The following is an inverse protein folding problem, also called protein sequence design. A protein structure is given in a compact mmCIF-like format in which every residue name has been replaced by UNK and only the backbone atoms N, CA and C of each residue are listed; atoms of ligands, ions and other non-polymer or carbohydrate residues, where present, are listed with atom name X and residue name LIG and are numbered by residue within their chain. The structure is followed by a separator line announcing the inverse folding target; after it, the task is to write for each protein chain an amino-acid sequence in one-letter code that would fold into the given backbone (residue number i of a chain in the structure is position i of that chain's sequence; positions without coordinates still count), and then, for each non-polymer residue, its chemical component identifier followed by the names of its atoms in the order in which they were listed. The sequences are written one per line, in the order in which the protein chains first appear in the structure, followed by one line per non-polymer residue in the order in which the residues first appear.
data_IF_343907076072
#
_entry.id   IF_343907076072
#
_cell.length_a   1.000
_cell.length_b   1.000
_cell.length_c   1.000
_cell.angle_alpha   90.00
_cell.angle_beta   90.00
_cell.angle_gamma   90.00
#
_symmetry.space_group_name_H-M   'P 1'
#
loop_
_entity.id
_entity.type
_entity.pdbx_description
1 polymer ?
#
# COMPACT_ATOMS: atom_id res chain seq x y z
N UNK A 1 4.50 7.05 -0.55
CA UNK A 1 5.48 6.61 0.22
C UNK A 1 5.16 7.70 1.53
N UNK A 2 5.82 9.02 1.30
CA UNK A 2 5.97 10.11 2.60
C UNK A 2 4.27 10.36 3.05
N UNK A 3 3.43 10.64 1.98
CA UNK A 3 1.72 10.98 2.37
C UNK A 3 1.42 9.71 3.45
N UNK A 4 1.86 8.41 3.37
CA UNK A 4 1.81 7.64 4.20
C UNK A 4 2.35 7.54 6.02
N UNK A 5 2.66 8.21 5.81
CA UNK A 5 3.14 8.77 7.17
C UNK A 5 2.40 9.32 8.13
N UNK A 6 2.50 9.23 9.05
CA UNK A 6 2.29 10.46 10.19
C UNK A 6 3.29 11.24 10.96
N UNK A 7 3.50 12.68 11.54
CA UNK A 7 4.14 13.14 11.91
C UNK A 7 4.95 12.09 13.49
N UNK A 8 5.82 11.83 14.26
CA UNK A 8 6.07 10.75 14.86
C UNK A 8 6.23 9.72 14.29
N UNK A 9 6.19 8.92 12.70
CA UNK A 9 6.29 7.73 12.22
C UNK A 9 7.51 7.60 11.95
N UNK A 10 8.54 6.40 11.80
CA UNK A 10 9.75 6.48 11.88
C UNK A 10 10.02 5.69 10.16
N UNK A 11 11.17 6.34 9.45
CA UNK A 11 11.24 5.60 8.14
C UNK A 11 12.98 5.26 8.08
N UNK A 12 13.27 4.75 6.70
CA UNK A 12 14.63 4.45 6.32
C UNK A 12 14.76 5.59 5.05
N UNK A 13 15.71 6.55 5.31
CA UNK A 13 16.28 6.69 3.95
C UNK A 13 17.45 7.27 3.87
N UNK A 14 18.20 6.79 3.03
CA UNK A 14 19.53 7.43 2.54
C UNK A 14 20.53 6.63 3.47
N UNK A 15 20.44 5.02 4.19
CA UNK A 15 21.18 4.53 5.54
C UNK A 15 20.87 5.30 6.89
N UNK A 16 20.20 5.71 6.92
CA UNK A 16 19.20 6.77 8.38
C UNK A 16 17.86 6.15 8.21
N UNK A 17 17.62 5.99 10.29
CA UNK A 17 16.82 6.06 10.55
C UNK A 17 15.85 7.29 10.86
N UNK A 18 15.17 7.42 10.35
CA UNK A 18 14.33 9.18 10.45
C UNK A 18 13.13 9.31 10.77
N UNK A 19 12.13 9.86 11.53
CA UNK A 19 11.55 10.46 12.26
C UNK A 19 10.57 11.44 11.43
N UNK A 20 9.55 11.38 11.09
CA UNK A 20 8.87 12.31 10.39
C UNK A 20 8.34 13.64 11.64
N UNK A 21 8.95 14.74 11.20
CA UNK A 21 8.67 15.71 12.28
C UNK A 21 7.11 16.61 11.37
N UNK A 22 6.86 16.76 10.06
CA UNK A 22 6.36 17.09 9.89
C UNK A 22 6.88 16.90 8.13
N UNK A 23 5.86 17.37 7.22
CA UNK A 23 5.87 17.46 6.17
C UNK A 23 5.29 19.09 5.59
N UNK A 24 5.94 19.92 4.95
CA UNK A 24 6.10 21.51 4.47
C UNK A 24 6.64 21.49 2.46
N UNK A 25 5.51 21.94 1.92
CA UNK A 25 5.62 21.67 0.71
C UNK A 25 6.18 20.65 0.27
N UNK A 26 7.25 21.00 -0.55
CA UNK A 26 8.26 19.71 -1.16
C UNK A 26 9.85 19.31 -0.29
N UNK A 27 9.21 19.39 0.97
CA UNK A 27 10.65 19.58 1.90
C UNK A 27 9.82 18.74 3.38
N UNK A 28 10.21 17.43 3.57
CA UNK A 28 10.16 16.28 4.29
C UNK A 28 11.33 17.00 5.78
N UNK A 29 10.47 17.36 6.75
CA UNK A 29 11.48 17.90 8.09
C UNK A 29 11.38 16.83 8.92
N UNK A 30 12.64 15.80 9.03
CA UNK A 30 12.76 14.68 9.82
C UNK A 30 13.84 14.85 10.96
N UNK A 31 14.21 14.44 12.12
CA UNK A 31 14.87 14.22 13.09
C UNK A 31 15.29 12.94 13.06
N UNK A 32 16.60 12.74 13.76
CA UNK A 32 17.55 11.15 13.79
C UNK A 32 16.60 10.73 14.60
N UNK A 33 16.34 8.83 14.10
CA UNK A 33 15.80 8.72 15.04
C UNK A 33 16.75 7.19 15.92
N UNK A 34 16.48 6.78 16.69
CA UNK A 34 17.43 5.25 17.25
C UNK A 34 16.11 4.09 17.04
N UNK A 35 15.30 3.63 16.53
CA UNK A 35 14.77 3.19 15.85
C UNK A 35 15.09 2.12 15.08
N UNK A 36 15.61 0.77 14.99
CA UNK A 36 16.29 0.21 13.97
C UNK A 36 15.14 -0.17 13.06
N UNK A 37 13.57 -0.43 13.00
CA UNK A 37 12.61 -0.89 12.33
C UNK A 37 12.21 0.72 11.87
N UNK A 38 11.42 0.43 9.88
CA UNK A 38 11.15 2.14 10.08
C UNK A 38 10.71 1.59 8.08
N UNK A 39 9.64 2.19 7.73
CA UNK A 39 8.96 2.39 6.45
C UNK A 39 10.25 2.59 5.81
N UNK A 40 10.06 1.87 4.09
CA UNK A 40 11.22 2.36 3.05
C UNK A 40 10.83 2.75 2.18
N UNK A 41 11.00 4.17 1.58
CA UNK A 41 10.69 4.37 0.04
C UNK A 41 10.69 3.83 -0.73
N UNK A 42 9.87 3.10 -1.47
CA UNK A 42 9.59 2.99 -2.70
C UNK A 42 9.70 4.16 -3.90
N UNK A 43 10.16 4.23 -4.93
CA UNK A 43 10.39 5.25 -6.07
C UNK A 43 9.51 4.89 -7.26
N UNK A 44 8.37 5.68 -7.51
CA UNK A 44 7.27 5.30 -8.53
C UNK A 44 7.80 5.29 -9.69
N UNK A 45 9.39 5.12 -10.22
CA UNK A 45 9.87 5.10 -11.59
C UNK A 45 9.59 4.45 -12.97
N UNK A 46 8.55 4.03 -13.34
CA UNK A 46 8.14 3.28 -14.74
C UNK A 46 7.16 2.20 -14.20
N UNK A 47 6.62 1.24 -12.98
CA UNK A 47 5.55 0.39 -12.73
C UNK A 47 4.31 0.62 -13.08
N UNK A 48 3.05 0.22 -14.10
CA UNK A 48 1.78 0.57 -14.22
C UNK A 48 1.20 -0.32 -13.22
N UNK A 49 0.28 -0.73 -12.06
CA UNK A 49 -0.27 -1.50 -11.87
C UNK A 49 -1.59 -1.86 -12.80
N UNK A 50 -1.43 -3.26 -12.16
CA UNK A 50 -2.34 -3.83 -12.88
C UNK A 50 -4.46 -3.19 -13.40
N UNK A 51 -4.64 -3.49 -14.78
CA UNK A 51 -5.86 -2.86 -14.44
C UNK A 51 -6.79 -3.82 -14.14
N UNK A 52 -8.28 -3.89 -14.15
CA UNK A 52 -9.21 -4.58 -13.12
C UNK A 52 -9.07 -5.99 -13.99
N UNK A 53 -9.42 -5.72 -15.56
CA UNK A 53 -9.40 -7.03 -16.17
C UNK A 53 -7.96 -7.85 -15.84
N UNK A 54 -6.79 -7.36 -15.73
CA UNK A 54 -5.98 -8.17 -15.81
C UNK A 54 -5.92 -8.56 -14.22
N UNK A 55 -6.41 -7.74 -13.34
CA UNK A 55 -6.46 -8.49 -11.91
C UNK A 55 -7.06 -9.72 -11.87
N UNK A 56 -8.32 -9.86 -12.61
CA UNK A 56 -9.21 -10.62 -12.93
C UNK A 56 -8.96 -12.22 -13.33
N UNK A 57 -8.21 -11.80 -14.82
CA UNK A 57 -7.39 -12.90 -15.63
C UNK A 57 -6.62 -13.92 -14.15
N UNK A 58 -5.63 -12.85 -13.20
CA UNK A 58 -4.77 -13.39 -12.57
C UNK A 58 -5.82 -14.17 -11.18
N UNK A 59 -6.87 -13.82 -10.88
CA UNK A 59 -7.63 -14.48 -9.97
C UNK A 59 -7.82 -16.09 -11.01
N UNK A 60 -8.53 -15.96 -11.52
CA UNK A 60 -8.73 -17.04 -12.43
C UNK A 60 -7.83 -18.21 -12.88
N UNK A 61 -6.28 -16.94 -13.10
CA UNK A 61 -5.32 -18.45 -13.50
C UNK A 61 -4.54 -19.03 -12.10
N UNK A 62 -4.41 -18.21 -10.84
CA UNK A 62 -4.67 -18.62 -9.52
C UNK A 62 -5.62 -20.04 -8.99
N UNK A 63 -6.45 -19.72 -9.58
CA UNK A 63 -7.43 -20.94 -9.19
C UNK A 63 -7.25 -21.79 -10.40
N UNK A 64 -7.47 -21.74 -11.07
CA UNK A 64 -6.72 -23.06 -12.16
C UNK A 64 -5.66 -23.49 -11.66
N UNK A 65 -4.41 -22.60 -11.04
CA UNK A 65 -3.31 -23.68 -10.05
C UNK A 65 -3.90 -24.40 -9.00
N UNK A 66 -4.61 -23.84 -8.41
CA UNK A 66 -5.25 -24.52 -7.18
C UNK A 66 -6.28 -25.50 -7.27
N UNK A 67 -6.84 -25.68 -8.38
CA UNK A 67 -7.50 -26.56 -8.84
C UNK A 67 -6.92 -27.98 -9.43
N UNK A 68 -5.25 -27.24 -10.16
CA UNK A 68 -4.79 -28.33 -10.74
C UNK A 68 -4.94 -28.13 -12.40
N UNK A 69 -5.77 -27.39 -12.62
CA UNK A 69 -6.58 -27.16 -14.34
C UNK A 69 -5.03 -26.64 -14.90
N UNK A 70 -3.79 -27.29 -15.43
CA UNK A 70 -2.64 -26.70 -16.18
C UNK A 70 -2.70 -26.89 -16.95
N UNK A 71 -3.44 -25.95 -18.34
CA UNK A 71 -3.74 -26.22 -19.32
C UNK A 71 -2.80 -24.87 -19.94
N UNK A 72 -2.00 -24.21 -19.11
CA UNK A 72 -1.13 -23.30 -19.86
C UNK A 72 0.40 -23.60 -19.62
N UNK A 73 1.29 -23.36 -20.76
CA UNK A 73 2.72 -23.68 -20.43
C UNK A 73 3.27 -22.70 -19.36
N UNK A 74 2.69 -21.36 -18.56
CA UNK A 74 3.29 -21.30 -17.38
C UNK A 74 2.84 -21.32 -16.30
N UNK A 75 1.32 -21.68 -16.31
CA UNK A 75 1.01 -22.61 -15.01
C UNK A 75 1.47 -24.48 -15.07
N UNK A 76 1.98 -24.38 -15.49
CA UNK A 76 2.85 -25.85 -15.63
C UNK A 76 3.96 -25.94 -15.03
N UNK A 77 4.81 -24.65 -16.07
CA UNK A 77 6.06 -24.39 -15.41
C UNK A 77 5.77 -23.63 -13.55
N UNK A 78 4.92 -23.49 -13.21
CA UNK A 78 4.37 -22.65 -11.78
C UNK A 78 4.14 -24.07 -11.28
N UNK A 79 3.40 -25.17 -10.93
CA UNK A 79 3.17 -26.01 -10.66
C UNK A 79 3.93 -26.44 -9.52
N UNK A 80 5.88 -26.55 -9.46
CA UNK A 80 6.60 -26.71 -8.23
C UNK A 80 6.36 -25.96 -7.37
N UNK A 81 5.92 -24.29 -7.35
CA UNK A 81 5.96 -23.53 -6.70
C UNK A 81 4.44 -23.56 -6.43
N UNK A 82 3.66 -24.16 -6.77
CA UNK A 82 2.23 -24.29 -6.23
C UNK A 82 2.14 -25.11 -4.95
N UNK A 83 3.10 -26.82 -5.81
CA UNK A 83 3.07 -28.24 -4.86
C UNK A 83 3.90 -27.43 -3.41
N UNK A 84 5.23 -26.46 -3.63
CA UNK A 84 5.59 -26.04 -2.09
C UNK A 84 4.88 -25.08 -1.46
N UNK A 85 3.99 -24.32 -2.24
CA UNK A 85 3.10 -23.60 -1.25
C UNK A 85 1.62 -24.38 -0.48
N UNK A 86 1.61 -25.10 -0.63
CA UNK A 86 0.32 -26.39 -0.36
C UNK A 86 1.35 -26.82 0.73
N UNK A 87 2.48 -27.21 0.63
CA UNK A 87 3.17 -28.15 1.95
C UNK A 87 3.37 -27.33 2.78
N UNK A 88 3.41 -25.84 2.46
CA UNK A 88 4.06 -24.64 3.10
C UNK A 88 3.02 -24.05 4.33
N UNK A 89 1.79 -23.76 3.27
CA UNK A 89 0.38 -22.77 3.31
C UNK A 89 -0.72 -23.06 2.35
N UNK A 90 -1.37 -22.49 2.29
CA UNK A 90 -2.63 -22.86 1.28
C UNK A 90 -2.23 -22.17 -0.03
N UNK A 91 -3.15 -22.62 -1.16
CA UNK A 91 -3.39 -22.26 -2.61
C UNK A 91 -4.74 -22.06 -2.64
N UNK A 92 -5.31 -20.59 -2.36
CA UNK A 92 -6.35 -20.17 -2.40
C UNK A 92 -7.26 -20.69 -4.38
N UNK A 93 -8.67 -21.26 -3.56
CA UNK A 93 -9.47 -21.12 -4.57
C UNK A 93 -10.55 -19.64 -5.27
N UNK A 94 -11.17 -19.75 -5.55
CA UNK A 94 -11.95 -18.82 -6.29
C UNK A 94 -12.83 -18.08 -5.07
N UNK A 95 -13.20 -18.78 -3.94
CA UNK A 95 -14.21 -18.77 -3.45
C UNK A 95 -13.26 -18.24 -1.63
N UNK A 96 -12.29 -18.36 -1.64
CA UNK A 96 -11.40 -18.46 -0.62
C UNK A 96 -10.04 -17.28 -0.75
N UNK A 97 -9.94 -16.46 0.05
CA UNK A 97 -9.33 -15.94 0.90
C UNK A 97 -7.97 -15.95 1.90
N UNK A 98 -6.64 -16.02 1.12
CA UNK A 98 -5.47 -16.41 1.71
C UNK A 98 -4.91 -15.09 2.67
N UNK A 99 -4.72 -15.50 3.71
CA UNK A 99 -4.09 -14.67 4.96
C UNK A 99 -2.69 -15.77 5.44
N UNK A 100 -1.78 -15.33 4.97
CA UNK A 100 -0.28 -15.31 6.19
C UNK A 100 0.37 -14.76 7.64
N UNK A 101 0.57 -15.60 8.33
CA UNK A 101 1.16 -14.96 9.22
C UNK A 101 1.76 -15.56 10.24
N UNK A 102 3.09 -15.20 9.93
CA UNK A 102 4.47 -15.37 10.66
C UNK A 102 5.60 -14.87 11.23
N UNK A 103 6.56 -15.08 12.16
CA UNK A 103 7.50 -14.51 13.02
C UNK A 103 8.25 -14.82 11.60
N UNK A 104 9.42 -13.45 11.67
CA UNK A 104 11.12 -13.80 10.91
C UNK A 104 12.00 -13.17 12.16
N UNK A 105 13.45 -13.45 12.18
CA UNK A 105 14.12 -12.31 12.34
C UNK A 105 13.73 -10.32 12.45
N UNK A 106 13.05 -10.03 11.17
CA UNK A 106 12.92 -8.73 10.88
C UNK A 106 11.73 -8.24 11.70
N UNK A 107 10.48 -9.57 11.91
CA UNK A 107 9.56 -8.81 13.03
C UNK A 107 8.34 -9.78 12.49
N UNK A 108 6.99 -9.20 12.62
CA UNK A 108 5.88 -10.08 12.82
C UNK A 108 5.15 -9.56 10.68
N UNK A 109 4.95 -10.75 10.18
CA UNK A 109 4.84 -10.42 9.12
C UNK A 109 3.46 -10.88 8.49
N UNK A 110 2.56 -10.15 8.08
CA UNK A 110 1.23 -10.60 8.24
C UNK A 110 0.82 -10.28 6.13
N UNK A 111 0.85 -10.92 5.86
CA UNK A 111 0.39 -11.15 4.32
C UNK A 111 -1.16 -11.63 3.51
N UNK A 112 -1.45 -10.39 2.81
CA UNK A 112 -2.95 -11.00 2.51
C UNK A 112 -2.93 -10.46 0.89
N UNK A 113 -3.46 -11.97 -0.22
CA UNK A 113 -3.48 -11.87 -1.30
C UNK A 113 -4.54 -11.78 -1.97
N UNK A 114 -4.83 -10.17 -2.13
CA UNK A 114 -6.24 -10.13 -2.81
C UNK A 114 -6.25 -9.96 -4.50
N UNK A 115 -5.48 -10.01 -5.03
CA UNK A 115 -4.56 -9.72 -6.22
C UNK A 115 -5.89 -8.81 -6.83
N UNK A 116 -5.51 -7.32 -6.89
CA UNK A 116 -6.14 -6.17 -7.56
C UNK A 116 -4.92 -5.62 -7.89
N UNK A 117 -3.89 -5.89 -7.88
CA UNK A 117 -2.79 -4.64 -8.24
C UNK A 117 -2.34 -3.87 -7.32
N UNK A 118 -1.09 -3.09 -7.38
CA UNK A 118 -0.12 -2.06 -6.52
C UNK A 118 -0.47 -1.45 -5.50
N UNK A 119 -1.93 -0.57 -6.55
CA UNK A 119 -2.60 0.68 -6.49
C UNK A 119 -3.72 0.57 -5.26
N UNK A 120 -4.47 -0.61 -5.65
CA UNK A 120 -5.52 -0.95 -4.68
C UNK A 120 -4.86 -1.49 -3.42
N UNK A 121 -3.87 -2.35 -3.56
CA UNK A 121 -3.11 -2.85 -2.15
C UNK A 121 -2.75 -1.88 -1.80
N UNK A 122 -1.58 -0.72 -2.20
CA UNK A 122 -1.29 0.18 -1.57
C UNK A 122 -2.48 1.19 -0.42
N UNK A 123 -4.10 1.05 -0.90
CA UNK A 123 -4.99 1.18 -0.13
C UNK A 123 -5.41 0.62 1.42
N UNK A 124 -5.08 -0.91 0.93
CA UNK A 124 -5.99 -2.14 1.60
C UNK A 124 -4.81 -2.08 2.29
N UNK A 125 -3.51 -1.69 1.92
CA UNK A 125 -2.48 -1.93 3.55
C UNK A 125 -2.44 -0.85 4.32
N UNK A 126 -2.49 0.50 3.76
CA UNK A 126 -3.49 1.21 4.66
C UNK A 126 -4.23 1.71 5.80
N UNK A 127 -5.33 0.74 4.94
CA UNK A 127 -6.50 0.74 5.35
C UNK A 127 -6.27 -0.50 6.33
N UNK A 128 -5.82 -1.58 6.74
CA UNK A 128 -5.79 -2.76 7.18
C UNK A 128 -5.13 -2.04 8.32
N UNK A 129 -3.59 -1.58 7.81
CA UNK A 129 -2.62 -1.43 9.41
C UNK A 129 -3.93 -0.12 10.14
N UNK A 130 -4.70 0.72 9.47
CA UNK A 130 -5.38 1.47 10.39
C UNK A 130 -6.29 1.25 11.57
N UNK A 131 -6.91 -0.12 10.89
CA UNK A 131 -7.89 -0.98 11.47
C UNK A 131 -7.10 -1.20 12.67
N UNK A 132 -6.20 -2.43 12.46
CA UNK A 132 -5.59 -2.89 13.52
C UNK A 132 -4.73 -1.91 14.37
N UNK A 133 -4.39 -0.59 13.87
CA UNK A 133 -4.12 0.02 14.70
C UNK A 133 -4.80 0.57 16.31
N UNK A 134 -6.51 0.30 15.49
CA UNK A 134 -7.26 0.56 16.48
C UNK A 134 -7.54 -0.03 17.55
N UNK A 135 -7.04 -1.39 17.06
CA UNK A 135 -7.37 -2.46 18.15
C UNK A 135 -5.93 -2.24 19.56
N UNK A 136 -4.94 -2.26 18.75
CA UNK A 136 -3.53 -2.27 19.77
C UNK A 136 -2.56 -1.01 19.06
N UNK A 137 -2.60 -0.08 19.53
CA UNK A 137 -0.98 0.76 18.94
C UNK A 137 0.06 -0.15 18.75
N UNK A 138 0.06 0.06 17.32
CA UNK A 138 1.17 -0.58 16.41
C UNK A 138 2.03 -0.06 15.15
N UNK A 139 3.12 -0.42 14.79
CA UNK A 139 3.81 0.43 13.66
C UNK A 139 4.27 -0.55 13.30
N UNK A 140 3.33 -0.27 11.41
CA UNK A 140 3.62 -0.97 10.56
C UNK A 140 4.39 -0.46 9.28
N UNK A 141 5.26 -1.46 9.06
CA UNK A 141 6.20 -1.14 7.39
C UNK A 141 5.22 -2.15 6.45
N UNK A 142 4.55 -1.43 5.62
CA UNK A 142 3.77 -1.48 4.63
C UNK A 142 4.47 -2.22 2.85
N UNK A 143 4.48 -3.31 2.45
CA UNK A 143 5.05 -3.47 0.86
C UNK A 143 4.21 -3.98 0.51
N UNK A 144 4.30 -4.25 -1.13
CA UNK A 144 2.69 -4.21 -1.72
C UNK A 144 3.80 -4.62 -3.31
N UNK A 145 2.79 -5.53 -4.01
CA UNK A 145 3.05 -5.78 -5.52
C UNK A 145 1.52 -5.71 -6.25
N UNK A 146 1.84 -6.34 -7.50
CA UNK A 146 0.12 -6.99 -7.88
C UNK A 146 -0.36 -7.56 -7.45
N UNK A 147 -0.14 -8.69 -6.81
CA UNK A 147 -0.95 -9.86 -6.09
C UNK A 147 -1.22 -9.59 -4.81
N UNK A 148 -0.24 -9.29 -3.78
CA UNK A 148 -0.90 -8.99 -2.52
C UNK A 148 0.42 -7.75 -1.95
N UNK A 149 0.31 -7.97 -0.71
CA UNK A 149 1.00 -6.69 0.18
C UNK A 149 0.81 -7.61 1.81
N UNK A 150 2.21 -7.53 2.16
CA UNK A 150 2.24 -7.49 3.79
C UNK A 150 2.52 -5.99 4.56
N UNK A 151 2.25 -6.26 5.33
CA UNK A 151 2.63 -5.74 7.21
C UNK A 151 3.10 -5.97 7.97
N UNK A 152 4.17 -5.43 7.89
CA UNK A 152 5.33 -6.23 8.78
C UNK A 152 5.10 -5.50 9.84
N UNK A 153 5.46 -6.22 11.20
CA UNK A 153 5.45 -5.21 12.65
C UNK A 153 6.81 -5.67 13.75
N UNK A 154 6.97 -4.87 14.36
CA UNK A 154 8.24 -5.51 15.18
C UNK A 154 7.48 -5.87 16.44
N UNK A 155 5.98 -6.02 16.89
CA UNK A 155 5.24 -6.76 17.85
C UNK A 155 4.27 -8.22 17.27
N UNK A 156 3.90 -8.59 17.68
CA UNK A 156 2.38 -9.31 17.25
C UNK A 156 1.49 -8.29 17.19
N UNK A 157 0.97 -9.21 15.19
CA UNK A 157 -0.04 -8.22 15.24
C UNK A 157 -1.60 -9.00 15.37
N UNK A 158 -2.68 -8.21 16.21
CA UNK A 158 -3.79 -8.60 16.62
C UNK A 158 -4.51 -9.42 15.70
N UNK A 159 -4.15 -9.68 14.26
CA UNK A 159 -5.10 -10.24 13.18
C UNK A 159 -6.18 -11.42 13.61
N UNK A 160 -6.36 -12.28 14.47
CA UNK A 160 -7.34 -12.63 15.03
C UNK A 160 -8.54 -12.23 15.59
N UNK A 161 -8.10 -11.35 16.69
CA UNK A 161 -9.24 -10.19 17.37
C UNK A 161 -9.45 -9.47 15.73
N UNK A 162 -9.11 -8.86 15.24
CA UNK A 162 -9.12 -7.72 13.56
C UNK A 162 -10.59 -9.01 12.74
N UNK A 163 -9.96 -10.40 12.39
CA UNK A 163 -11.01 -10.98 11.69
C UNK A 163 -12.21 -11.16 12.82
N UNK A 164 -12.54 -11.64 13.74
CA UNK A 164 -13.10 -11.26 14.58
C UNK A 164 -14.28 -10.33 14.75
N UNK A 165 -13.62 -9.15 14.33
CA UNK A 165 -14.09 -7.89 14.57
C UNK A 165 -14.83 -7.21 13.19
N UNK A 166 -14.81 -8.10 11.78
CA UNK A 166 -14.87 -7.71 10.71
C UNK A 166 -13.64 -6.42 10.27
N UNK A 167 -12.80 -6.91 10.25
CA UNK A 167 -11.66 -6.19 9.36
C UNK A 167 -11.57 -6.22 8.09
N UNK A 168 -12.68 -6.51 7.41
CA UNK A 168 -12.96 -6.41 5.53
C UNK A 168 -14.52 -5.14 5.82
N UNK A 169 -15.50 -4.77 6.59
CA UNK A 169 -16.02 -3.66 6.19
C UNK A 169 -16.18 -2.92 5.51
N UNK A 170 -16.74 -2.62 4.99
CA UNK A 170 -17.38 -1.07 3.84
C UNK A 170 -18.37 -0.01 4.82
N UNK A 171 -19.25 -0.48 5.31
CA UNK A 171 -19.88 0.59 6.03
C UNK A 171 -19.09 2.08 6.38
N UNK A 172 -17.61 1.78 6.75
CA UNK A 172 -17.20 3.44 7.24
C UNK A 172 -16.29 3.84 6.27
N UNK A 173 -15.96 2.91 5.18
CA UNK A 173 -14.73 2.63 4.05
C UNK A 173 -13.94 4.37 3.80
N UNK A 174 -14.97 5.28 3.49
CA UNK A 174 -14.33 6.69 3.20
C UNK A 174 -13.69 7.44 4.11
N UNK A 175 -14.05 7.05 5.02
CA UNK A 175 -13.68 7.37 6.99
C UNK A 175 -12.56 7.09 6.85
N UNK A 176 -12.28 5.77 6.98
CA UNK A 176 -11.27 5.21 7.30
C UNK A 176 -10.01 5.06 6.04
N UNK A 177 -10.20 5.37 5.07
CA UNK A 177 -9.72 5.33 4.48
C UNK A 177 -9.13 6.99 4.14
N UNK A 178 -9.53 7.79 4.55
CA UNK A 178 -9.32 9.04 4.88
C UNK A 178 -8.84 9.50 6.52
N UNK A 179 -8.65 8.62 7.05
CA UNK A 179 -7.96 8.51 8.14
C UNK A 179 -6.23 7.88 8.29
N UNK A 180 -6.70 6.76 7.40
CA UNK A 180 -5.51 5.56 7.47
C UNK A 180 -4.31 6.40 6.34
N UNK A 181 -4.46 7.82 5.47
CA UNK A 181 -3.50 7.95 4.86
C UNK A 181 -3.43 9.08 4.91
N UNK A 182 -2.27 10.08 4.46
CA UNK A 182 -2.88 11.50 4.60
C UNK A 182 -3.21 12.45 3.57
N UNK A 183 -4.44 12.16 3.57
CA UNK A 183 -5.46 12.74 2.61
C UNK A 183 -5.70 13.95 2.25
N UNK A 184 -5.32 15.04 3.91
CA UNK A 184 -4.99 16.12 3.27
C UNK A 184 -4.07 16.30 2.50
N UNK A 185 -2.42 15.87 2.90
CA UNK A 185 -1.23 16.05 1.79
C UNK A 185 -1.76 15.77 0.77
N UNK A 186 -2.21 15.00 0.57
CA UNK A 186 -2.63 13.86 -0.93
C UNK A 186 -3.67 15.48 -1.61
N UNK A 187 -4.62 15.87 -0.94
CA UNK A 187 -5.63 16.47 -1.78
C UNK A 187 -4.75 17.87 -1.78
N UNK A 188 -4.05 18.04 -1.05
CA UNK A 188 -3.65 19.85 -1.01
C UNK A 188 -2.74 19.33 -2.65
N UNK A 189 -1.89 18.40 -3.24
CA UNK A 189 -1.24 18.39 -4.18
C UNK A 189 -1.92 18.41 -5.05
N UNK A 190 -3.64 17.52 -5.14
CA UNK A 190 -3.94 17.43 -6.36
C UNK A 190 -4.64 18.82 -6.24
N UNK A 191 -4.87 19.64 -5.63
CA UNK A 191 -5.61 20.73 -5.73
C UNK A 191 -4.67 21.70 -6.38
N UNK A 192 -3.40 21.80 -6.56
CA UNK A 192 -2.61 22.64 -7.40
C UNK A 192 -3.19 22.16 -8.95
N UNK A 193 -3.54 21.69 -9.34
CA UNK A 193 -3.48 20.93 -10.39
C UNK A 193 -5.24 21.40 -11.19
N UNK A 194 -6.05 21.12 -10.00
CA UNK A 194 -7.53 21.74 -10.19
C UNK A 194 -7.55 23.35 -10.03
N UNK A 195 -6.71 23.63 -9.28
CA UNK A 195 -6.65 25.22 -9.06
C UNK A 195 -6.19 25.82 -10.16
N UNK A 196 -5.47 25.29 -10.99
CA UNK A 196 -5.11 25.11 -12.30
C UNK A 196 -6.15 25.83 -13.37
N UNK A 197 -7.05 24.65 -13.52
CA UNK A 197 -7.61 24.41 -14.27
C UNK A 197 -8.78 25.14 -14.41
N UNK A 198 -9.29 25.63 -13.38
CA UNK A 198 -10.42 26.78 -12.57
C UNK A 198 -10.00 28.10 -12.60
N UNK A 199 -8.47 28.43 -13.25
CA UNK A 199 -8.19 29.68 -12.94
C UNK A 199 -8.07 30.52 -11.97
N UNK A 200 -7.95 29.94 -10.99
CA UNK A 200 -7.21 30.68 -9.93
C UNK A 200 -5.90 30.91 -10.00
N UNK A 201 -5.21 29.96 -10.21
CA UNK A 201 -4.01 30.18 -10.63
C UNK A 201 -3.27 30.55 -12.08
N UNK A 202 -2.62 31.81 -12.00
CA UNK A 202 -1.93 32.27 -13.52
C UNK A 202 -0.59 31.65 -13.51
N UNK A 203 -0.58 30.88 -14.51
CA UNK A 203 1.04 30.45 -15.01
C UNK A 203 1.29 30.95 -15.24
N UNK A 204 1.43 32.81 -16.00
CA UNK A 204 2.20 33.58 -17.12
C UNK A 204 1.35 33.52 -18.43
N UNK A 205 1.73 34.46 -19.45
CA UNK A 205 1.20 34.99 -20.60
C UNK A 205 2.73 33.48 -21.29
N UNK A 206 2.39 33.48 -23.17
CA UNK A 206 3.00 32.67 -23.14
C UNK A 206 4.41 33.45 -23.69
N UNK A 207 5.81 32.51 -23.40
CA UNK A 207 6.88 32.55 -23.23
C UNK A 207 7.35 33.52 -22.39
N UNK A 208 6.40 33.59 -21.49
CA UNK A 208 6.87 34.90 -19.85
C UNK A 208 5.95 33.51 -18.54
N UNK A 209 6.06 32.36 -18.64
CA UNK A 209 5.84 31.46 -17.31
C UNK A 209 6.39 31.79 -15.97
N UNK A 210 5.86 31.58 -15.14
CA UNK A 210 5.94 31.87 -13.95
C UNK A 210 6.37 30.54 -12.87
N UNK A 211 7.54 30.79 -12.43
CA UNK A 211 8.36 29.87 -11.69
C UNK A 211 7.65 29.00 -11.48
N UNK A 212 7.26 27.41 -11.43
CA UNK A 212 6.68 26.76 -10.66
C UNK A 212 6.32 26.72 -9.08
N UNK A 213 7.56 27.02 -8.21
CA UNK A 213 7.55 27.36 -6.77
C UNK A 213 6.50 28.54 -6.56
N UNK A 214 6.13 29.21 -7.16
CA UNK A 214 5.31 30.64 -6.73
C UNK A 214 3.87 30.22 -7.41
N UNK A 215 3.41 29.14 -8.61
CA UNK A 215 2.42 28.89 -8.60
C UNK A 215 2.06 27.85 -7.34
N UNK A 216 3.19 27.26 -6.76
CA UNK A 216 2.97 26.10 -5.96
C UNK A 216 2.51 26.41 -4.59
N UNK A 217 3.17 27.82 -4.60
CA UNK A 217 2.59 28.49 -3.07
C UNK A 217 1.33 29.35 -2.77
N UNK A 218 0.84 29.85 -4.30
CA UNK A 218 -0.50 29.87 -4.42
C UNK A 218 -1.16 28.88 -4.17
N UNK A 219 -1.32 27.69 -4.72
CA UNK A 219 -2.62 26.50 -4.87
C UNK A 219 -2.89 26.22 -3.22
N UNK A 220 -2.07 26.62 -2.44
CA UNK A 220 -1.23 25.45 -1.20
C UNK A 220 -2.39 26.99 0.08
N UNK A 221 -1.95 28.13 -0.40
CA UNK A 221 -3.24 29.34 0.40
C UNK A 221 -4.30 28.77 -0.21
N UNK A 222 -4.78 28.97 -0.94
CA UNK A 222 -6.47 28.62 -1.57
C UNK A 222 -6.78 27.03 -0.87
N UNK A 223 -5.81 26.44 -1.07
CA UNK A 223 -6.43 25.02 -0.22
C UNK A 223 -6.79 25.29 1.09
N UNK A 224 -6.07 26.24 1.91
CA UNK A 224 -5.96 26.17 3.59
C UNK A 224 -7.40 27.46 3.88
N UNK A 225 -7.30 28.15 2.57
CA UNK A 225 -8.07 29.08 2.84
C UNK A 225 -9.97 28.57 2.79
N UNK A 226 -9.97 27.63 1.72
CA UNK A 226 -11.11 26.36 1.36
C UNK A 226 -11.26 26.14 2.57
N UNK A 227 -10.28 25.03 3.18
CA UNK A 227 -10.80 24.33 4.50
C UNK A 227 -10.47 25.00 5.59
N UNK A 228 -10.30 25.71 5.53
CA UNK A 228 -10.44 26.49 6.99
C UNK A 228 -12.04 27.31 6.85
N UNK A 229 -12.23 28.59 5.58
CA UNK A 229 -13.56 29.30 5.76
C UNK A 229 -14.53 28.52 4.63
N UNK A 230 -14.31 27.77 4.26
CA UNK A 230 -15.21 27.06 3.09
C UNK A 230 -15.25 25.61 2.86
N UNK A 231 -15.52 24.73 3.99
CA UNK A 231 -15.01 23.24 3.39
C UNK A 231 -15.98 22.73 2.59
N UNK A 232 -16.95 23.41 2.24
CA UNK A 232 -18.05 22.87 1.06
C UNK A 232 -17.72 23.29 -0.44
N UNK A 233 -16.44 24.60 -0.31
CA UNK A 233 -16.21 24.70 -2.03
C UNK A 233 -15.60 23.52 -2.76
N UNK A 234 -15.98 23.50 -3.60
CA UNK A 234 -16.64 22.66 -4.83
C UNK A 234 -15.03 22.54 -5.14
N UNK A 235 -14.18 22.88 -5.66
CA UNK A 235 -12.72 22.62 -5.70
C UNK A 235 -11.79 21.82 -4.63
N UNK A 236 -12.03 22.19 -3.31
CA UNK A 236 -11.58 21.46 -2.62
C UNK A 236 -12.22 20.12 -2.40
N UNK A 237 -13.83 19.99 -2.32
CA UNK A 237 -14.29 18.75 -2.40
C UNK A 237 -13.86 17.70 -3.50
N UNK A 238 -13.85 18.44 -4.89
CA UNK A 238 -12.96 17.76 -6.24
C UNK A 238 -11.48 17.31 -5.91
N UNK A 239 -10.68 18.02 -5.27
CA UNK A 239 -9.20 17.45 -4.93
C UNK A 239 -9.36 16.27 -3.92
N UNK A 240 -10.16 15.84 -2.73
CA UNK A 240 -10.54 14.79 -2.16
C UNK A 240 -11.16 13.44 -3.08
N UNK A 241 -11.91 13.76 -3.61
CA UNK A 241 -12.88 13.24 -4.42
C UNK A 241 -11.54 12.28 -5.55
N UNK A 242 -10.84 13.58 -6.55
CA UNK A 242 -10.21 12.92 -7.20
C UNK A 242 -8.60 12.01 -6.61
N UNK A 243 -8.47 12.23 -5.41
CA UNK A 243 -7.13 11.40 -4.45
C UNK A 243 -7.75 9.79 -3.91
N UNK A 244 -9.16 9.65 -3.55
CA UNK A 244 -10.06 8.87 -3.27
C UNK A 244 -10.04 7.60 -4.71
N UNK A 245 -11.02 8.95 -6.00
CA UNK A 245 -10.98 8.11 -7.05
C UNK A 245 -9.60 7.83 -7.73
N UNK A 246 -8.93 8.70 -8.00
CA UNK A 246 -7.34 8.11 -9.27
C UNK A 246 -6.75 7.50 -8.37
N UNK A 247 -6.26 7.91 -7.17
CA UNK A 247 -5.13 7.43 -6.66
C UNK A 247 -5.40 6.35 -5.42
N UNK A 248 -6.31 6.11 -5.12
CA UNK A 248 -6.54 5.13 -4.57
C UNK A 248 -8.07 4.04 -4.64
N UNK A 249 -8.20 4.81 -5.85
CA UNK A 249 -8.76 3.73 -6.56
C UNK A 249 -10.20 2.89 -5.44
N UNK A 250 -10.83 3.87 -5.35
CA UNK A 250 -12.02 3.49 -3.75
C UNK A 250 -13.02 2.74 -4.30
N UNK A 251 -13.16 2.95 -5.60
CA UNK A 251 -14.09 1.72 -5.86
C UNK A 251 -13.83 0.45 -6.21
N UNK A 252 -12.61 0.18 -6.87
CA UNK A 252 -12.21 -1.23 -6.84
C UNK A 252 -11.64 -1.63 -5.58
N UNK A 253 -11.59 -0.85 -4.61
CA UNK A 253 -10.97 -0.97 -3.31
C UNK A 253 -11.88 -1.66 -2.38
N UNK A 254 -13.30 -1.32 -2.91
CA UNK A 254 -14.39 -1.08 -2.23
C UNK A 254 -15.08 -2.55 -2.60
N UNK A 255 -14.62 -2.99 -3.83
CA UNK A 255 -15.34 -4.04 -4.60
C UNK A 255 -14.61 -5.46 -4.36
N UNK A 256 -13.51 -4.98 -4.22
CA UNK A 256 -11.99 -6.31 -3.40
C UNK A 256 -12.70 -6.50 -1.80
N UNK A 257 -13.17 -5.83 -0.98
CA UNK A 257 -13.40 -5.82 0.63
C UNK A 257 -14.78 -6.65 0.45
N UNK A 258 -15.79 -6.19 -0.65
CA UNK A 258 -17.44 -6.91 -0.59
C UNK A 258 -16.99 -8.20 -1.31
N UNK A 259 -16.17 -8.49 -2.34
CA UNK A 259 -15.92 -9.80 -2.42
C UNK A 259 -14.97 -10.60 -1.39
N UNK A 260 -14.42 -10.02 -0.81
CA UNK A 260 -13.36 -10.68 0.39
C UNK A 260 -14.57 -11.03 1.52
N UNK A 261 -15.56 -10.19 1.61
CA UNK A 261 -16.42 -10.62 2.48
C UNK A 261 -17.25 -12.14 2.63
N UNK A 262 -17.05 -12.39 1.27
CA UNK A 262 -18.63 -13.42 0.52
C UNK A 262 -17.43 -14.56 0.52
N UNK A 263 -16.07 -14.73 1.12
CA UNK A 263 -14.86 -15.58 0.71
C UNK A 263 -14.46 -16.05 2.36
N UNK A 264 -14.18 -17.64 2.19
CA UNK A 264 -13.64 -18.03 3.22
C UNK A 264 -12.49 -17.89 3.35
N UNK A 265 -12.47 -17.13 4.80
CA UNK A 265 -10.97 -16.64 5.27
C UNK A 265 -9.99 -17.97 5.12
N UNK A 266 -8.78 -18.23 4.65
CA UNK A 266 -8.19 -19.39 4.75
C UNK A 266 -6.79 -18.56 5.72
N UNK A 267 -6.78 -18.73 6.80
CA UNK A 267 -5.72 -18.45 7.59
C UNK A 267 -4.50 -19.64 8.36
N UNK A 268 -3.25 -18.98 7.37
CA UNK A 268 -2.30 -19.65 7.36
C UNK A 268 -1.15 -19.47 8.64
N UNK A 269 -0.53 -20.07 9.11
CA UNK A 269 0.87 -19.51 10.01
C UNK A 269 2.09 -20.60 9.54
N UNK A 270 2.22 -20.24 8.40
CA UNK A 270 3.89 -20.91 7.68
C UNK A 270 5.16 -20.58 8.87
N UNK A 271 5.76 -21.48 9.35
CA UNK A 271 7.01 -21.36 9.90
C UNK A 271 7.79 -20.52 9.53
N UNK A 272 8.07 -20.24 8.02
CA UNK A 272 8.81 -19.58 7.08
C UNK A 272 8.23 -18.74 5.89
N UNK A 273 8.68 -18.33 5.57
CA UNK A 273 8.19 -17.39 3.52
C UNK A 273 7.98 -18.79 3.08
N UNK A 274 6.63 -18.03 2.16
CA UNK A 274 5.92 -19.20 1.55
C UNK A 274 6.06 -18.59 -0.18
N UNK A 275 6.24 -19.44 -1.11
CA UNK A 275 6.20 -18.99 -2.67
C UNK A 275 5.32 -18.09 -2.90
N UNK A 276 4.48 -17.82 -2.16
CA UNK A 276 3.50 -16.76 -2.61
C UNK A 276 4.00 -15.08 -1.73
N UNK A 277 4.40 -14.98 -0.58
CA UNK A 277 4.72 -14.28 0.44
C UNK A 277 6.22 -13.70 -0.60
N UNK A 278 7.17 -14.99 -1.23
CA UNK A 278 8.33 -14.38 -1.52
C UNK A 278 8.70 -13.00 -2.31
N UNK A 279 7.73 -13.13 -3.41
CA UNK A 279 7.87 -11.53 -4.07
C UNK A 279 7.48 -10.62 -3.86
N UNK A 280 6.89 -10.38 -2.65
CA UNK A 280 6.17 -9.57 -1.67
C UNK A 280 7.93 -8.65 -1.09
N UNK A 281 8.20 -10.10 -0.23
CA UNK A 281 9.06 -9.66 0.27
C UNK A 281 10.24 -9.17 -0.33
N UNK A 282 10.82 -9.56 -1.39
CA UNK A 282 11.54 -9.26 -2.79
C UNK A 282 11.22 -7.77 -2.78
N UNK A 283 10.05 -7.18 -2.70
CA UNK A 283 10.31 -6.05 -3.48
C UNK A 283 10.30 -4.92 -2.36
N UNK A 284 9.66 -5.69 -1.21
CA UNK A 284 10.47 -4.77 0.38
C UNK A 284 12.11 -4.58 0.21
N UNK A 285 12.97 -5.57 0.07
CA UNK A 285 14.31 -5.54 -0.11
C UNK A 285 14.84 -4.98 -1.21
N UNK A 286 14.31 -4.73 -2.23
CA UNK A 286 14.80 -3.72 -3.29
C UNK A 286 14.50 -2.16 -2.64
N UNK A 287 13.78 -1.77 -1.55
CA UNK A 287 13.36 -0.83 -1.82
C UNK A 287 14.70 -0.23 0.04
N UNK A 288 15.10 -1.37 0.08
CA UNK A 288 16.52 -1.04 1.27
C UNK A 288 17.56 -1.12 -0.15
N UNK A 289 17.99 0.51 0.22
CA UNK A 289 19.49 0.57 -0.55
C UNK A 289 20.03 -0.26 0.10
N UNK A 290 20.72 -1.31 -0.73
CA UNK A 290 22.15 -2.08 -0.07
C UNK A 290 23.24 -2.06 -1.27
N UNK A 291 24.63 -2.20 -1.08
CA UNK A 291 25.62 -2.41 -1.57
C UNK A 291 25.88 -3.97 -2.43
N UNK A 292 24.86 -4.88 -1.47
CA UNK A 292 24.71 -6.18 -1.62
C UNK A 292 23.80 -6.70 -3.28
N UNK A 293 24.35 -7.36 -3.43
CA UNK A 293 23.55 -7.90 -5.16
C UNK A 293 22.24 -8.31 -4.35
N UNK A 294 20.92 -8.60 -4.67
CA UNK A 294 19.80 -8.89 -4.88
C UNK A 294 20.19 -10.42 -4.74
N UNK A 295 20.79 -10.92 -5.33
CA UNK A 295 20.61 -12.51 -5.97
C UNK A 295 21.64 -12.64 -4.73
N UNK A 296 22.38 -12.18 -4.18
CA UNK A 296 23.43 -12.56 -2.88
C UNK A 296 22.94 -12.56 -1.38
N UNK A 297 22.02 -12.01 -1.39
CA UNK A 297 20.59 -11.78 -0.08
C UNK A 297 19.77 -12.97 -0.41
N UNK A 298 18.99 -13.14 -1.44
CA UNK A 298 18.33 -14.49 -1.88
C UNK A 298 18.85 -15.50 -1.53
N UNK A 299 20.10 -15.89 -1.85
CA UNK A 299 21.04 -17.09 -1.42
C UNK A 299 21.01 -17.77 0.05
N UNK A 300 22.06 -16.32 0.96
CA UNK A 300 21.69 -16.58 2.09
C UNK A 300 20.28 -17.28 2.64
N UNK A 301 19.00 -17.38 2.37
CA UNK A 301 18.06 -17.41 2.40
C UNK A 301 17.70 -18.85 2.11
N UNK A 302 18.38 -19.49 1.42
CA UNK A 302 18.14 -21.12 1.17
C UNK A 302 19.02 -21.54 2.31
N UNK A 303 19.73 -21.13 3.28
CA UNK A 303 20.40 -21.66 4.20
C UNK A 303 20.28 -21.76 5.49
N UNK A 304 19.05 -21.13 5.79
CA UNK A 304 18.41 -20.91 7.13
C UNK A 304 16.91 -21.64 6.62
#
# INVERSE_FOLDING_TARGET
FINQLRPGDVFWFAGRSLELVRVKENMVQVRRSKERKGKVPAWMGGRMSFSANLSEMLRDKMHALAQGDLVDPELLKLQPLSDLQAERSQVPGKSEFLIEYFQSREGYHLLMYPYEGRFVHEGMGALMAYRLGQLKPITFSIAMNDYGFELLSDQPIPIEEALATDLFQTRSLPRDIAASINAVEMARRRFREIATIAGLIFKGFPGKEKKDRHLQSSAQLFFEVFSDYEPNNLLLLQAYEEVLTFQLQESRLRAALERIQQQQILFSRPEKATPFSFPILVDRWREHLSTEKLEDRIRKMKLY
#
